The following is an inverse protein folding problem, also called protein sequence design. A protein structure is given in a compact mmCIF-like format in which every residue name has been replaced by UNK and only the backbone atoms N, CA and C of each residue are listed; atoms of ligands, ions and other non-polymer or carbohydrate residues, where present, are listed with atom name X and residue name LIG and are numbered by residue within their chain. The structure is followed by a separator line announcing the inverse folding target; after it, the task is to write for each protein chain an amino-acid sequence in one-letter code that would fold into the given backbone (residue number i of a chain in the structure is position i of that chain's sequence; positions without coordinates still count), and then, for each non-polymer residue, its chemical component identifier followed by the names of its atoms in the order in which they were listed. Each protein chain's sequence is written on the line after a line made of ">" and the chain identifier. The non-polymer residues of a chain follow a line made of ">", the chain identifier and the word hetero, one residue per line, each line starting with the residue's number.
data_IF_011660406887
#
_entry.id   IF_011660406887
#
_cell.length_a   1.000
_cell.length_b   1.000
_cell.length_c   1.000
_cell.angle_alpha   90.00
_cell.angle_beta   90.00
_cell.angle_gamma   90.00
#
_symmetry.space_group_name_H-M   'P 1'
#
loop_
_entity.id
_entity.type
_entity.pdbx_description
1 polymer ?
#
# COMPACT_ATOMS: atom_id res chain seq x y z
N UNK A 1 21.69 -2.54 0.86
CA UNK A 1 22.28 -3.33 1.62
C UNK A 1 22.39 -5.13 1.09
N UNK A 2 23.06 -5.55 0.74
CA UNK A 2 23.39 -6.82 0.83
C UNK A 2 21.99 -7.86 2.18
N UNK A 3 21.40 -8.85 1.32
CA UNK A 3 21.04 -9.75 2.93
C UNK A 3 21.96 -10.92 3.49
N UNK A 4 21.97 -10.97 4.63
CA UNK A 4 22.97 -11.32 5.31
C UNK A 4 22.49 -12.90 4.98
N UNK A 5 23.21 -14.25 5.60
CA UNK A 5 23.33 -15.51 5.17
C UNK A 5 22.39 -16.44 6.52
N UNK A 6 22.20 -15.21 7.72
CA UNK A 6 20.84 -16.01 8.34
C UNK A 6 19.78 -15.20 7.96
N UNK A 7 19.36 -14.33 7.27
CA UNK A 7 18.32 -13.65 6.47
C UNK A 7 17.92 -14.40 5.43
N UNK A 8 18.77 -15.11 5.04
CA UNK A 8 18.35 -15.97 3.37
C UNK A 8 17.88 -18.02 3.83
N UNK A 9 18.72 -18.44 5.13
CA UNK A 9 17.75 -19.26 5.82
C UNK A 9 16.19 -19.12 6.53
N UNK A 10 16.43 -17.88 7.36
CA UNK A 10 15.46 -17.96 8.01
C UNK A 10 14.56 -17.39 7.37
N UNK A 11 14.39 -16.46 6.20
CA UNK A 11 13.38 -16.19 5.20
C UNK A 11 13.67 -16.18 3.85
N UNK A 12 13.94 -17.65 3.36
CA UNK A 12 14.13 -17.82 1.81
C UNK A 12 13.27 -17.04 1.15
N UNK A 13 13.90 -16.80 0.05
CA UNK A 13 12.72 -15.87 -1.57
C UNK A 13 12.05 -17.49 -2.46
N UNK A 14 10.89 -16.68 -2.73
CA UNK A 14 10.52 -18.25 -3.94
C UNK A 14 9.72 -16.96 -5.11
N UNK A 15 9.89 -17.70 -6.63
CA UNK A 15 9.46 -16.80 -7.11
C UNK A 15 7.85 -17.53 -7.88
N UNK A 16 6.82 -16.53 -7.82
CA UNK A 16 5.69 -17.27 -8.34
C UNK A 16 5.51 -16.66 -9.92
N UNK A 17 5.76 -17.62 -10.66
CA UNK A 17 5.36 -17.61 -12.14
C UNK A 17 4.04 -17.23 -12.35
N UNK A 18 3.35 -16.14 -13.22
CA UNK A 18 2.35 -15.79 -13.84
C UNK A 18 2.34 -15.47 -15.01
N UNK A 19 3.16 -15.74 -16.51
CA UNK A 19 2.79 -15.77 -17.35
C UNK A 19 4.50 -16.02 -17.95
N UNK A 20 4.44 -16.63 -19.37
CA UNK A 20 5.48 -16.66 -19.88
C UNK A 20 5.55 -15.93 -21.54
N UNK A 21 6.53 -15.06 -21.86
CA UNK A 21 6.56 -14.23 -22.62
C UNK A 21 7.66 -14.87 -23.47
N UNK A 22 8.35 -15.60 -23.68
CA UNK A 22 9.27 -16.56 -24.33
C UNK A 22 9.70 -17.94 -24.13
N UNK A 23 8.97 -19.06 -25.06
CA UNK A 23 9.90 -20.56 -24.57
C UNK A 23 10.87 -20.07 -25.91
N UNK A 24 12.31 -21.28 -25.27
CA UNK A 24 13.29 -20.96 -26.55
C UNK A 24 13.70 -19.69 -27.45
N UNK A 25 13.49 -20.11 -28.45
CA UNK A 25 13.28 -18.66 -29.49
C UNK A 25 12.24 -18.04 -29.62
N UNK A 26 11.17 -18.62 -29.45
CA UNK A 26 9.56 -18.53 -29.54
C UNK A 26 9.24 -17.21 -28.80
N UNK A 27 8.81 -15.66 -29.73
CA UNK A 27 8.48 -15.27 -28.94
C UNK A 27 6.74 -15.28 -28.76
N UNK A 28 6.01 -15.57 -27.16
CA UNK A 28 4.95 -15.55 -27.31
C UNK A 28 3.71 -14.14 -26.54
N UNK A 29 4.72 -13.12 -26.98
CA UNK A 29 3.76 -12.24 -26.62
C UNK A 29 2.58 -11.77 -27.27
N UNK A 30 2.75 -11.91 -28.67
CA UNK A 30 1.32 -12.25 -29.78
C UNK A 30 0.40 -12.81 -29.85
N UNK A 31 0.77 -13.89 -28.48
CA UNK A 31 -0.39 -15.22 -28.17
C UNK A 31 -1.47 -14.29 -27.18
N UNK A 32 -2.43 -14.91 -27.19
CA UNK A 32 -3.75 -14.99 -26.11
C UNK A 32 -3.52 -14.99 -24.59
N UNK A 33 -3.67 -14.58 -23.22
CA UNK A 33 -2.91 -15.00 -22.17
C UNK A 33 -3.07 -16.13 -21.76
N UNK A 34 -4.77 -16.90 -22.67
CA UNK A 34 -4.80 -18.03 -22.14
C UNK A 34 -3.64 -19.16 -22.96
N UNK A 35 -3.37 -18.75 -24.17
CA UNK A 35 -2.16 -19.34 -25.10
C UNK A 35 -1.05 -19.83 -24.09
N UNK A 36 -0.47 -18.71 -23.66
CA UNK A 36 0.53 -18.14 -22.67
C UNK A 36 0.55 -19.29 -21.02
N UNK A 37 -0.65 -18.92 -21.15
CA UNK A 37 -0.67 -19.70 -19.74
C UNK A 37 -0.50 -21.35 -19.59
N UNK A 38 -1.14 -21.88 -20.87
CA UNK A 38 -0.71 -22.91 -21.06
C UNK A 38 0.29 -23.65 -21.60
N UNK A 39 1.26 -22.46 -22.15
CA UNK A 39 2.45 -22.82 -22.56
C UNK A 39 3.82 -22.81 -21.13
N UNK A 40 2.89 -21.45 -20.07
CA UNK A 40 3.26 -21.88 -18.84
C UNK A 40 3.59 -23.01 -18.33
N UNK A 41 2.61 -23.70 -18.44
CA UNK A 41 1.85 -24.94 -17.28
C UNK A 41 3.07 -26.11 -18.10
N UNK A 42 2.84 -26.17 -19.10
CA UNK A 42 3.76 -27.01 -19.97
C UNK A 42 5.28 -27.13 -19.81
N UNK A 43 5.76 -25.96 -19.62
CA UNK A 43 7.04 -25.46 -19.32
C UNK A 43 7.47 -25.96 -17.93
N UNK A 44 6.26 -25.89 -16.87
CA UNK A 44 6.60 -25.45 -15.74
C UNK A 44 6.80 -27.42 -15.29
N UNK A 45 5.99 -27.91 -15.76
CA UNK A 45 5.87 -29.41 -15.47
C UNK A 45 7.20 -30.05 -16.23
N UNK A 46 7.27 -29.57 -17.46
CA UNK A 46 8.53 -30.57 -17.96
C UNK A 46 9.97 -30.33 -17.27
N UNK A 47 10.06 -28.84 -16.46
CA UNK A 47 11.51 -28.82 -15.92
C UNK A 47 11.52 -28.30 -14.59
N UNK A 48 10.12 -28.64 -13.89
CA UNK A 48 10.21 -28.81 -12.73
C UNK A 48 11.04 -27.87 -11.46
N UNK A 49 11.26 -26.31 -11.81
CA UNK A 49 12.09 -25.80 -11.43
C UNK A 49 12.13 -25.27 -9.88
N UNK A 50 13.46 -25.65 -9.17
CA UNK A 50 13.27 -25.97 -8.03
C UNK A 50 13.46 -24.28 -7.61
N UNK A 51 11.86 -23.78 -6.16
CA UNK A 51 12.01 -23.06 -5.88
C UNK A 51 11.28 -21.60 -6.13
N UNK A 52 10.51 -22.30 -7.34
CA UNK A 52 9.42 -21.70 -7.91
C UNK A 52 7.83 -22.96 -8.06
N UNK A 53 6.87 -21.78 -8.07
CA UNK A 53 5.39 -21.83 -8.19
C UNK A 53 4.66 -21.48 -9.53
N UNK A 54 3.53 -21.70 -9.86
CA UNK A 54 2.64 -20.98 -10.50
C UNK A 54 1.56 -20.53 -9.55
N UNK A 55 1.70 -19.12 -9.81
CA UNK A 55 0.32 -19.02 -9.39
C UNK A 55 -1.42 -19.27 -10.26
N UNK A 56 -1.95 -19.46 -9.12
CA UNK A 56 -3.22 -20.51 -9.35
C UNK A 56 -4.10 -19.36 -9.78
N UNK A 57 -4.94 -20.26 -11.20
CA UNK A 57 -5.81 -19.82 -11.56
C UNK A 57 -7.33 -20.02 -10.68
N UNK A 58 -7.89 -19.09 -10.16
CA UNK A 58 -9.30 -18.80 -9.23
C UNK A 58 -10.35 -18.95 -10.16
N UNK A 59 -10.73 -20.05 -9.90
CA UNK A 59 -11.91 -20.49 -10.83
C UNK A 59 -13.13 -19.87 -9.53
N UNK A 60 -14.66 -18.91 -10.18
CA UNK A 60 -15.44 -18.38 -10.02
C UNK A 60 -16.58 -18.49 -10.64
N UNK A 61 -17.94 -18.37 -10.12
CA UNK A 61 -18.60 -18.26 -11.03
C UNK A 61 -19.79 -17.24 -11.14
N UNK A 62 -19.14 -16.22 -10.51
CA UNK A 62 -19.97 -14.86 -10.15
C UNK A 62 -19.02 -13.81 -9.74
N UNK A 63 -19.30 -13.00 -10.01
CA UNK A 63 -19.20 -11.40 -8.96
C UNK A 63 -18.82 -11.08 -7.64
N UNK A 64 -19.80 -11.97 -6.86
CA UNK A 64 -19.51 -11.96 -5.66
C UNK A 64 -18.56 -13.12 -5.01
N UNK A 65 -18.71 -14.00 -5.56
CA UNK A 65 -17.79 -15.18 -4.95
C UNK A 65 -16.36 -14.82 -5.37
N UNK A 66 -16.02 -13.61 -6.20
CA UNK A 66 -14.63 -13.36 -6.46
C UNK A 66 -14.69 -12.03 -5.74
N UNK A 67 -15.62 -11.35 -4.77
CA UNK A 67 -15.57 -10.40 -3.84
C UNK A 67 -15.17 -11.31 -2.75
N UNK A 68 -15.81 -11.95 -2.45
CA UNK A 68 -15.56 -13.07 -1.42
C UNK A 68 -13.66 -13.65 -1.25
N UNK A 69 -13.85 -14.53 -2.65
CA UNK A 69 -12.37 -14.67 -2.17
C UNK A 69 -11.27 -13.24 -2.51
N UNK A 70 -11.74 -11.92 -2.59
CA UNK A 70 -11.03 -10.82 -3.01
C UNK A 70 -10.77 -10.77 -0.90
N UNK A 71 -11.95 -10.54 -0.33
CA UNK A 71 -11.79 -9.65 1.17
C UNK A 71 -10.78 -10.97 2.00
N UNK A 72 -11.33 -12.30 1.86
CA UNK A 72 -10.05 -13.55 2.31
C UNK A 72 -9.31 -13.50 2.37
N UNK A 73 -8.23 -12.74 0.96
CA UNK A 73 -7.11 -12.24 0.82
C UNK A 73 -6.06 -11.85 1.72
N UNK A 74 -6.47 -11.23 2.83
CA UNK A 74 -5.73 -11.01 3.68
C UNK A 74 -5.43 -11.68 5.04
N UNK A 75 -6.24 -13.16 5.33
CA UNK A 75 -5.70 -14.04 5.74
C UNK A 75 -4.32 -14.98 5.13
N UNK A 76 -4.44 -15.11 3.60
CA UNK A 76 -3.29 -15.46 3.23
C UNK A 76 -2.27 -14.40 2.65
N UNK A 77 -2.35 -13.35 3.14
CA UNK A 77 -1.53 -12.57 3.71
C UNK A 77 -0.46 -11.78 1.63
N UNK A 78 -2.09 -11.68 0.79
CA UNK A 78 -1.74 -11.67 -0.60
C UNK A 78 -2.56 -10.45 -0.62
N UNK A 79 -2.44 -9.08 -1.47
CA UNK A 79 -2.60 -8.09 -1.40
C UNK A 79 -4.41 -8.08 -2.10
N UNK A 80 -4.26 -9.44 -3.09
CA UNK A 80 -5.66 -9.35 -3.75
C UNK A 80 -6.26 -10.34 -5.06
N UNK A 81 -6.54 -9.71 -5.93
CA UNK A 81 -6.48 -10.63 -7.19
C UNK A 81 -5.69 -9.84 -8.25
N UNK A 82 -5.34 -10.42 -9.40
CA UNK A 82 -4.97 -10.22 -10.94
C UNK A 82 -6.04 -10.99 -11.73
N UNK A 83 -6.76 -9.81 -11.83
CA UNK A 83 -7.88 -9.83 -13.12
C UNK A 83 -6.95 -9.71 -14.60
N UNK A 84 -7.30 -10.89 -15.46
CA UNK A 84 -6.38 -10.59 -16.66
C UNK A 84 -7.69 -10.98 -18.14
N UNK A 85 -7.40 -10.28 -19.24
CA UNK A 85 -8.52 -10.56 -19.97
C UNK A 85 -8.09 -11.94 -20.65
N UNK A 86 -8.67 -12.72 -20.88
CA UNK A 86 -8.58 -13.98 -21.12
C UNK A 86 -7.57 -14.11 -22.87
N UNK A 87 -8.39 -13.53 -23.60
CA UNK A 87 -8.15 -13.01 -25.01
C UNK A 87 -6.54 -12.16 -25.34
N UNK A 88 -6.27 -11.36 -24.05
CA UNK A 88 -5.23 -10.23 -24.07
C UNK A 88 -4.17 -10.79 -24.76
N UNK A 89 -3.22 -9.95 -25.49
CA UNK A 89 -1.78 -9.91 -25.80
C UNK A 89 -1.03 -9.52 -24.34
N UNK A 90 0.09 -9.64 -24.40
CA UNK A 90 1.52 -9.00 -23.96
C UNK A 90 1.55 -7.89 -24.48
N UNK A 91 1.67 -6.87 -23.52
CA UNK A 91 1.64 -5.61 -24.31
C UNK A 91 2.90 -4.76 -23.32
N UNK A 92 4.22 -4.66 -23.61
CA UNK A 92 4.90 -3.93 -23.24
C UNK A 92 4.36 -2.39 -22.61
N UNK A 93 5.13 -2.51 -21.07
CA UNK A 93 4.37 -0.71 -20.23
C UNK A 93 3.16 -0.99 -19.52
N UNK A 94 2.83 0.34 -19.88
CA UNK A 94 1.22 0.02 -18.35
C UNK A 94 -0.02 0.65 -19.83
N UNK A 95 -0.22 -0.39 -20.76
CA UNK A 95 -1.51 -0.47 -21.64
C UNK A 95 -3.21 -0.48 -20.21
N UNK A 96 -4.22 0.77 -20.46
CA UNK A 96 -4.78 0.39 -19.99
C UNK A 96 -6.17 -0.55 -20.48
N UNK A 97 -6.28 -1.72 -19.44
CA UNK A 97 -7.63 -2.61 -19.82
C UNK A 97 -7.14 -3.81 -19.62
N UNK A 98 -6.41 -4.50 -20.47
CA UNK A 98 -6.10 -6.20 -20.17
C UNK A 98 -5.86 -6.41 -19.08
N UNK A 99 -5.26 -6.16 -17.91
CA UNK A 99 -4.96 -6.57 -16.41
C UNK A 99 -5.44 -5.51 -15.99
N UNK A 100 -5.78 -6.03 -14.73
CA UNK A 100 -6.50 -5.24 -13.28
C UNK A 100 -6.20 -5.84 -11.95
N UNK A 101 -5.36 -4.90 -11.28
CA UNK A 101 -4.79 -4.80 -9.99
C UNK A 101 -6.21 -4.69 -8.87
N UNK A 102 -7.09 -5.88 -8.60
CA UNK A 102 -8.21 -5.55 -7.61
C UNK A 102 -8.01 -6.03 -6.53
N UNK A 103 -7.21 -5.14 -6.11
CA UNK A 103 -6.76 -4.86 -4.08
C UNK A 103 -7.94 -4.75 -3.55
N UNK A 104 -7.46 -5.85 -1.90
CA UNK A 104 -8.62 -5.57 -1.00
C UNK A 104 -8.87 -4.19 -0.52
N UNK A 105 -9.80 -3.72 -0.14
CA UNK A 105 -10.04 -2.71 0.78
C UNK A 105 -8.94 -2.09 1.87
N UNK A 106 -8.77 -1.27 1.83
CA UNK A 106 -7.48 -0.45 2.49
C UNK A 106 -7.94 -0.31 3.98
N UNK A 107 -7.33 -0.57 4.95
CA UNK A 107 -7.44 -0.27 6.08
C UNK A 107 -7.43 1.60 6.67
N UNK A 108 -8.34 1.74 7.31
CA UNK A 108 -8.23 3.30 7.68
C UNK A 108 -8.38 3.28 9.57
N UNK A 109 -7.93 4.33 9.35
CA UNK A 109 -7.65 5.03 11.27
C UNK A 109 -7.80 6.89 10.74
N UNK A 110 -8.35 6.69 11.74
CA UNK A 110 -8.67 8.83 12.31
C UNK A 110 -7.62 9.21 13.14
N UNK A 111 -6.11 10.05 12.43
CA UNK A 111 -5.12 10.51 13.28
C UNK A 111 -5.23 11.90 13.02
N UNK A 112 -4.22 12.40 13.72
CA UNK A 112 -4.40 13.75 14.22
C UNK A 112 -2.79 14.03 13.70
N UNK A 113 -2.66 15.12 12.99
CA UNK A 113 -1.72 15.87 12.17
C UNK A 113 -0.93 16.50 13.28
N UNK A 114 0.29 16.20 13.46
CA UNK A 114 1.52 16.49 14.42
C UNK A 114 2.24 17.47 13.68
N UNK A 115 2.98 16.98 12.58
CA UNK A 115 3.84 17.43 12.13
C UNK A 115 3.48 17.83 10.33
N UNK A 116 4.07 19.02 9.88
CA UNK A 116 4.07 18.96 8.27
C UNK A 116 5.70 19.75 7.96
N UNK A 117 5.77 19.14 6.66
CA UNK A 117 7.42 19.23 6.12
C UNK A 117 6.93 19.68 4.64
N UNK A 118 7.54 20.80 3.89
CA UNK A 118 7.66 21.47 2.89
C UNK A 118 7.92 19.88 1.80
N UNK A 119 7.00 19.54 0.94
CA UNK A 119 7.09 18.91 -0.34
C UNK A 119 8.49 19.38 -0.42
N UNK A 120 8.78 18.34 -2.46
CA UNK A 120 9.53 17.95 -3.09
C UNK A 120 9.20 18.56 -4.35
N UNK A 121 10.31 19.06 -5.49
CA UNK A 121 9.83 19.26 -6.95
C UNK A 121 8.34 19.97 -7.22
N UNK A 122 7.96 19.75 -7.99
CA UNK A 122 6.42 20.79 -8.10
C UNK A 122 5.51 20.95 -6.69
N UNK A 123 5.69 20.79 -5.65
CA UNK A 123 5.21 20.75 -4.30
C UNK A 123 6.13 21.50 -3.40
N UNK A 124 7.46 21.96 -3.69
CA UNK A 124 8.05 22.59 -2.54
C UNK A 124 8.02 23.96 -2.16
N UNK A 125 7.16 24.61 -2.73
CA UNK A 125 5.87 25.92 -2.14
C UNK A 125 5.21 25.27 -1.17
N UNK A 126 4.87 24.19 -0.84
CA UNK A 126 3.68 23.37 0.18
C UNK A 126 4.32 22.37 1.32
N UNK A 127 3.79 22.84 2.39
CA UNK A 127 3.43 21.56 3.27
C UNK A 127 2.74 20.44 2.75
N UNK A 128 3.24 19.75 2.41
CA UNK A 128 2.38 18.52 1.41
C UNK A 128 3.32 17.06 2.00
N UNK A 129 3.83 17.03 3.09
CA UNK A 129 4.16 15.96 4.28
C UNK A 129 4.06 15.98 5.12
N UNK A 130 3.31 15.24 5.80
CA UNK A 130 2.39 15.32 7.07
C UNK A 130 2.82 13.87 7.92
N UNK A 131 3.35 14.13 8.98
CA UNK A 131 3.08 13.35 9.98
C UNK A 131 2.17 13.34 11.30
N UNK A 132 1.47 12.18 11.21
CA UNK A 132 0.04 11.84 11.80
C UNK A 132 0.38 10.94 12.85
N UNK A 133 -0.02 10.95 14.10
CA UNK A 133 -0.50 9.94 15.38
C UNK A 133 -1.64 9.86 15.87
N UNK A 134 -1.69 9.04 16.33
CA UNK A 134 -2.38 8.22 17.48
C UNK A 134 -2.58 8.71 19.05
N UNK A 135 -3.33 8.30 19.50
CA UNK A 135 -3.66 9.21 20.59
C UNK A 135 -2.88 7.53 21.59
N UNK A 136 -2.16 7.77 22.47
CA UNK A 136 -1.72 6.91 24.13
C UNK A 136 -1.98 7.16 25.20
N UNK A 137 -2.95 7.26 25.70
CA UNK A 137 -3.84 7.91 26.96
C UNK A 137 -3.61 9.26 26.88
N UNK A 138 -3.20 10.27 27.21
CA UNK A 138 -3.20 11.73 26.63
C UNK A 138 -2.27 12.07 26.20
N UNK A 139 -1.03 11.29 25.69
CA UNK A 139 0.13 11.24 24.61
C UNK A 139 -0.36 11.42 23.39
N UNK A 140 0.20 11.82 22.40
CA UNK A 140 0.05 11.71 20.67
C UNK A 140 1.34 11.25 20.11
N UNK A 141 1.37 10.03 19.68
CA UNK A 141 2.99 9.20 19.08
C UNK A 141 2.30 8.84 17.69
N UNK A 142 3.79 9.39 16.78
CA UNK A 142 3.61 9.38 15.37
C UNK A 142 3.32 8.07 15.01
N UNK A 143 2.66 7.72 14.18
CA UNK A 143 2.44 6.22 13.53
C UNK A 143 2.75 6.16 12.34
N UNK A 144 2.76 7.07 11.31
CA UNK A 144 2.98 7.35 10.35
C UNK A 144 3.39 8.70 9.53
N UNK A 145 3.68 8.73 8.33
CA UNK A 145 3.67 9.81 7.90
C UNK A 145 2.84 9.58 5.75
N UNK A 146 2.44 11.05 5.55
CA UNK A 146 1.86 10.40 4.33
C UNK A 146 2.27 11.87 3.42
N UNK A 147 1.97 11.57 2.12
CA UNK A 147 2.79 12.52 1.32
C UNK A 147 1.77 12.55 0.28
N UNK A 148 0.64 11.99 0.10
CA UNK A 148 -0.49 11.93 -1.12
C UNK A 148 -2.09 11.67 -0.40
N UNK A 149 -2.74 11.88 -1.48
CA UNK A 149 -4.55 11.48 -0.36
C UNK A 149 -5.14 12.74 -0.90
N UNK A 150 -4.66 13.88 -1.54
CA UNK A 150 -5.62 15.26 -0.79
C UNK A 150 -6.01 15.83 -2.53
N UNK A 151 -6.69 16.29 -2.65
CA UNK A 151 -6.67 17.45 -3.47
C UNK A 151 -5.95 18.99 -3.81
N UNK A 152 -5.82 19.37 -4.84
CA UNK A 152 -4.87 20.74 -5.00
C UNK A 152 -5.99 22.01 -4.18
N UNK A 153 -6.93 21.28 -3.70
CA UNK A 153 -7.52 22.73 -3.02
C UNK A 153 -7.37 22.36 -1.65
N UNK A 154 -7.54 21.06 -0.84
CA UNK A 154 -7.06 20.58 -0.02
C UNK A 154 -5.52 20.74 0.70
N UNK A 155 -4.65 20.28 -0.39
CA UNK A 155 -3.17 20.87 -0.24
C UNK A 155 -3.24 22.38 -0.01
N UNK A 156 -4.12 23.36 -0.69
CA UNK A 156 -3.77 24.93 -0.09
C UNK A 156 -4.50 25.31 1.38
N UNK A 157 -5.42 24.28 1.15
CA UNK A 157 -6.08 24.78 2.91
C UNK A 157 -5.05 24.44 3.73
N UNK A 158 -4.45 22.63 3.41
CA UNK A 158 -4.02 22.48 4.58
C UNK A 158 -2.36 23.72 4.79
N UNK A 159 -1.98 23.85 3.41
CA UNK A 159 -0.83 24.48 3.74
C UNK A 159 -0.74 25.94 4.39
N UNK A 160 -2.35 26.43 4.02
CA UNK A 160 -2.28 27.68 5.09
C UNK A 160 -2.89 28.03 6.43
N UNK A 161 -3.05 26.20 6.75
CA UNK A 161 -3.94 26.32 8.27
C UNK A 161 -2.31 25.68 8.77
N UNK A 162 -1.41 24.81 8.04
CA UNK A 162 -0.16 24.58 8.54
C UNK A 162 0.47 26.05 8.98
N UNK A 163 0.69 26.78 8.13
CA UNK A 163 1.50 28.68 8.52
C UNK A 163 0.82 29.10 9.65
N UNK A 164 -0.62 29.28 9.72
CA UNK A 164 -1.29 29.88 10.81
C UNK A 164 -1.53 29.30 12.17
N UNK A 165 -0.84 27.80 12.28
CA UNK A 165 -1.05 26.81 13.34
C UNK A 165 0.06 26.35 14.00
N UNK A 166 1.26 26.66 13.20
CA UNK A 166 2.72 26.31 13.82
C UNK A 166 2.73 26.43 14.61
N UNK A 167 3.48 25.45 15.96
CA UNK A 167 3.54 25.97 17.20
C UNK A 167 5.34 26.17 17.19
N UNK A 168 5.98 25.14 16.69
CA UNK A 168 7.62 25.03 16.30
C UNK A 168 8.19 24.82 14.93
N UNK A 169 9.50 24.99 15.21
CA UNK A 169 9.88 25.03 13.73
C UNK A 169 11.56 24.33 13.79
N UNK A 170 11.25 23.49 12.85
CA UNK A 170 13.09 22.57 12.97
C UNK A 170 13.31 22.56 11.76
N UNK A 171 13.71 23.22 10.83
CA UNK A 171 14.28 23.68 9.37
C UNK A 171 12.91 23.72 8.70
N UNK A 172 12.75 22.50 7.72
CA UNK A 172 11.76 22.42 6.76
C UNK A 172 10.46 22.10 7.62
N UNK A 173 10.74 21.57 8.24
CA UNK A 173 9.53 20.97 9.71
C UNK A 173 8.60 21.56 10.41
N UNK A 174 7.49 22.03 10.76
CA UNK A 174 6.88 22.29 11.23
C UNK A 174 5.72 21.35 12.37
N UNK A 175 6.00 21.64 13.81
CA UNK A 175 4.66 21.31 14.75
C UNK A 175 3.89 22.21 14.78
N UNK A 176 2.93 21.31 14.51
CA UNK A 176 1.25 22.58 14.12
C UNK A 176 0.40 22.13 15.46
N UNK A 177 -0.50 22.79 15.91
CA UNK A 177 -1.51 22.48 17.28
C UNK A 177 -2.18 21.06 16.41
N UNK A 178 -2.81 20.47 17.62
CA UNK A 178 -3.15 18.76 17.34
C UNK A 178 -4.91 19.60 17.20
N UNK A 179 -4.99 20.03 16.26
CA UNK A 179 -6.40 20.29 15.92
C UNK A 179 -6.97 19.31 14.30
N UNK A 180 -6.43 18.88 13.56
CA UNK A 180 -6.87 18.16 12.06
C UNK A 180 -6.50 17.25 12.40
N UNK A 181 -7.94 16.18 12.67
CA UNK A 181 -7.89 14.88 12.15
C UNK A 181 -7.82 14.51 10.56
N UNK A 182 -6.97 13.45 10.05
CA UNK A 182 -6.62 12.70 8.98
C UNK A 182 -7.28 11.43 9.00
N UNK A 183 -8.36 11.24 7.90
CA UNK A 183 -8.69 9.39 8.06
C UNK A 183 -7.88 9.05 7.01
N UNK A 184 -6.61 8.24 7.87
CA UNK A 184 -5.82 7.51 6.88
C UNK A 184 -6.19 6.61 6.14
N UNK A 185 -5.68 6.02 4.99
CA UNK A 185 -5.56 4.58 4.48
C UNK A 185 -4.52 4.02 4.08
N UNK A 186 -4.38 3.01 4.50
CA UNK A 186 -2.97 1.99 4.46
C UNK A 186 -3.43 0.45 4.02
N UNK A 187 -2.01 -0.40 4.23
CA UNK A 187 -2.34 -1.62 3.73
C UNK A 187 -2.09 -2.33 4.93
N UNK A 188 -1.42 -2.43 5.57
CA UNK A 188 -1.24 -3.16 6.59
C UNK A 188 0.04 -2.28 7.94
N UNK A 189 -0.05 -3.12 9.01
CA UNK A 189 0.76 -2.63 10.29
C UNK A 189 1.66 -3.20 10.75
N UNK A 190 2.66 -3.17 10.91
CA UNK A 190 3.74 -4.16 11.78
C UNK A 190 4.46 -3.65 12.67
N UNK A 191 4.66 -4.19 13.89
CA UNK A 191 5.62 -4.44 14.79
C UNK A 191 6.79 -3.27 14.19
N UNK A 192 7.00 -2.28 15.23
CA UNK A 192 8.30 -1.35 15.08
C UNK A 192 9.55 -0.72 15.87
N UNK A 193 10.45 -1.18 16.04
CA UNK A 193 11.97 -0.80 17.12
C UNK A 193 11.72 0.58 16.81
N UNK A 194 12.19 0.75 15.47
CA UNK A 194 12.48 2.12 15.36
C UNK A 194 11.23 3.13 15.57
N UNK A 195 9.99 3.07 15.77
CA UNK A 195 9.16 3.79 16.41
C UNK A 195 9.03 4.42 17.49
N UNK A 196 8.48 5.11 17.80
CA UNK A 196 8.00 5.53 19.41
C UNK A 196 7.10 4.97 19.64
N UNK A 197 5.88 5.04 18.90
CA UNK A 197 4.25 4.70 18.91
C UNK A 197 4.55 2.61 18.92
N UNK A 198 6.21 2.33 18.61
CA UNK A 198 6.20 0.60 18.19
C UNK A 198 5.51 -0.14 17.08
N UNK A 199 4.75 0.24 16.57
CA UNK A 199 4.34 0.12 15.18
C UNK A 199 4.90 0.87 13.79
N UNK A 200 4.63 1.12 12.80
CA UNK A 200 4.79 0.98 11.46
C UNK A 200 3.92 0.70 10.39
N UNK A 201 2.59 2.06 10.07
CA UNK A 201 1.78 1.43 8.61
C UNK A 201 2.59 1.33 7.44
N UNK A 202 2.40 0.55 6.81
CA UNK A 202 2.56 0.29 5.03
C UNK A 202 1.81 1.24 4.00
N UNK A 203 2.13 2.15 3.25
CA UNK A 203 1.74 2.52 2.66
C UNK A 203 0.62 3.74 2.87
N UNK A 204 0.86 4.18 3.97
CA UNK A 204 -0.52 5.15 4.15
C UNK A 204 -0.61 6.10 3.36
N UNK A 205 -1.76 6.79 2.98
CA UNK A 205 -2.12 8.08 2.23
C UNK A 205 -3.29 8.58 2.85
N UNK A 206 -3.10 10.12 2.81
CA UNK A 206 -4.47 10.87 3.22
C UNK A 206 -5.99 10.20 2.71
N UNK A 207 -6.82 9.90 3.03
CA UNK A 207 -7.88 9.35 2.61
C UNK A 207 -8.92 10.62 2.34
N UNK A 208 -9.38 11.50 3.27
CA UNK A 208 -9.60 12.08 3.38
C UNK A 208 -9.12 12.94 4.52
N UNK A 209 -9.47 14.46 4.80
CA UNK A 209 -9.26 15.23 5.49
C UNK A 209 -10.74 15.17 6.90
N UNK A 210 -10.64 15.29 7.72
CA UNK A 210 -11.81 15.39 8.29
C UNK A 210 -11.96 16.11 9.52
N UNK A 211 -12.57 17.08 8.32
CA UNK A 211 -12.74 18.86 8.74
C UNK A 211 -14.08 18.85 10.08
N UNK A 212 -14.77 17.66 9.91
CA UNK A 212 -15.90 17.66 10.66
C UNK A 212 -15.53 17.03 12.08
N UNK A 213 -14.02 16.21 12.43
CA UNK A 213 -14.12 15.44 13.60
C UNK A 213 -13.09 15.92 14.19
N UNK A 214 -13.62 16.20 15.98
CA UNK A 214 -13.05 17.18 16.72
C UNK A 214 -11.69 16.25 17.17
N UNK A 215 -10.56 16.53 17.61
CA UNK A 215 -9.07 15.68 17.98
C UNK A 215 -9.15 14.63 18.76
N UNK A 216 -10.01 14.81 19.62
CA UNK A 216 -10.34 13.78 20.89
C UNK A 216 -10.86 12.70 20.82
N UNK A 217 -11.73 12.57 19.26
CA UNK A 217 -12.58 11.20 18.49
C UNK A 217 -11.50 10.55 18.06
N UNK A 218 -10.41 11.04 18.04
CA UNK A 218 -9.73 10.16 16.68
C UNK A 218 -9.21 9.11 17.27
N UNK A 219 -8.70 7.68 16.34
CA UNK A 219 -8.13 7.10 16.80
C UNK A 219 -7.35 6.88 18.00
N UNK A 220 -7.05 5.85 18.29
CA UNK A 220 -6.19 5.49 19.95
C UNK A 220 -4.85 4.70 19.02
N UNK A 221 -3.54 4.54 19.98
CA UNK A 221 -2.80 3.40 19.42
C UNK A 221 -3.30 2.20 19.19
N UNK A 222 -4.12 1.75 20.50
CA UNK A 222 -5.00 0.28 20.99
C UNK A 222 -5.63 -0.25 19.56
N UNK A 223 -6.72 0.82 19.09
CA UNK A 223 -6.75 0.65 17.99
C UNK A 223 -6.57 -0.04 17.13
N UNK A 224 -4.85 0.70 16.27
CA UNK A 224 -4.09 0.66 15.62
C UNK A 224 -3.62 -1.18 15.78
N UNK A 225 -3.43 -1.49 17.12
CA UNK A 225 -2.27 -2.42 17.36
C UNK A 225 -3.48 -3.75 17.33
N UNK A 226 -4.91 -3.32 16.98
CA UNK A 226 -5.88 -4.56 16.65
C UNK A 226 -5.55 -5.21 15.44
N UNK A 227 -5.50 -4.14 14.22
CA UNK A 227 -5.12 -4.34 13.45
C UNK A 227 -3.51 -4.60 12.94
N UNK A 228 -3.09 -5.45 13.93
CA UNK A 228 -1.55 -5.94 13.43
C UNK A 228 -1.37 -7.30 13.07
N UNK A 229 -0.48 -7.39 11.65
CA UNK A 229 -0.68 -8.44 10.79
C UNK A 229 0.92 -8.83 11.13
#
# INVERSE_FOLDING_TARGET
>A
KTPTPKLLRDYPAAVRLYDILRAGEEDLRTLSFVERRRRLEEWYASELPPGLDLSPLVPFASWEELRELRDGARERGIEGLMLKRADSLYVAGRPKGPWFKWKRGALTLDTVLMYAQRGHGKRSSFYSDYTFGAWRGDELVPVGKAYSGFTDEELRRLDQWVRNNTLRRWGPVREVKPQIVLEVAFDSVHRSTRHKSGVAMRFPRVHRIRWDKPVGEADTLDTLEKLLT
#
